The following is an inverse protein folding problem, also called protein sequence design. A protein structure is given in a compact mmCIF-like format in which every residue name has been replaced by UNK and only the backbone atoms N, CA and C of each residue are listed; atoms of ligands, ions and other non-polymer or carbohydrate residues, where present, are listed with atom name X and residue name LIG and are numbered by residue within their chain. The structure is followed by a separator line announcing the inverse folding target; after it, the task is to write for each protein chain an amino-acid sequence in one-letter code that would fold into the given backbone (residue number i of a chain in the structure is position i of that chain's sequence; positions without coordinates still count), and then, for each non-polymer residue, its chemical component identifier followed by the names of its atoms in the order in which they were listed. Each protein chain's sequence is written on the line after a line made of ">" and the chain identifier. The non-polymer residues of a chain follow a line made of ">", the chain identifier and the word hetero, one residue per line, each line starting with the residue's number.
data_IF_943982848284
#
_entry.id   IF_943982848284
#
_cell.length_a   1.000
_cell.length_b   1.000
_cell.length_c   1.000
_cell.angle_alpha   90.00
_cell.angle_beta   90.00
_cell.angle_gamma   90.00
#
_symmetry.space_group_name_H-M   'P 1'
#
loop_
_entity.id
_entity.type
_entity.pdbx_description
1 polymer ?
#
# COMPACT_ATOMS: atom_id res chain seq x y z
N UNK A 1 -10.50 15.76 19.62
CA UNK A 1 -9.55 14.30 19.71
C UNK A 1 -9.22 13.65 20.94
N UNK A 2 -9.24 12.65 20.85
CA UNK A 2 -8.86 11.56 21.88
C UNK A 2 -8.02 12.15 22.97
N UNK A 3 -6.97 13.08 23.20
CA UNK A 3 -6.19 13.25 23.87
C UNK A 3 -6.18 15.18 24.27
N UNK A 4 -7.40 15.71 23.33
CA UNK A 4 -7.81 17.20 23.44
C UNK A 4 -6.11 17.98 23.11
N UNK A 5 -4.99 17.20 22.52
CA UNK A 5 -3.93 17.85 22.41
C UNK A 5 -3.60 17.29 21.04
N UNK A 6 -3.30 18.49 20.06
CA UNK A 6 -2.07 18.63 18.97
C UNK A 6 -0.57 17.90 18.53
N UNK A 7 -0.44 17.26 18.10
CA UNK A 7 1.55 16.94 17.78
C UNK A 7 1.73 18.33 17.41
N UNK A 8 3.45 18.33 17.87
CA UNK A 8 3.84 19.23 17.58
C UNK A 8 4.99 18.19 15.94
N UNK A 9 4.49 19.49 14.82
CA UNK A 9 4.98 19.01 14.03
C UNK A 9 6.87 19.69 14.10
N UNK A 10 7.45 17.98 13.52
CA UNK A 10 8.76 18.20 13.58
C UNK A 10 9.22 17.99 11.72
N UNK A 11 9.56 19.01 11.55
CA UNK A 11 10.10 19.01 9.87
C UNK A 11 11.74 18.95 9.94
N UNK A 12 12.25 17.89 9.67
CA UNK A 12 13.76 17.15 9.37
C UNK A 12 14.10 17.52 7.42
N UNK A 13 15.01 18.25 7.67
CA UNK A 13 15.73 19.12 6.24
C UNK A 13 16.43 18.08 5.73
N UNK A 14 16.82 17.12 6.12
CA UNK A 14 17.08 15.41 5.41
C UNK A 14 16.03 14.60 5.11
N UNK A 15 14.91 14.74 5.71
CA UNK A 15 14.18 13.17 5.49
C UNK A 15 13.12 13.74 4.88
N UNK A 16 12.48 13.17 4.19
CA UNK A 16 11.38 12.96 3.07
C UNK A 16 10.56 12.92 3.33
N UNK A 17 9.77 13.12 5.10
CA UNK A 17 8.65 13.04 5.77
C UNK A 17 8.63 14.18 7.18
N UNK A 18 7.69 14.26 7.67
CA UNK A 18 6.70 15.27 9.19
C UNK A 18 6.90 14.00 10.50
N UNK A 19 7.60 14.23 11.53
CA UNK A 19 7.51 13.72 12.36
C UNK A 19 6.51 14.50 13.32
N UNK A 20 5.25 13.79 13.40
CA UNK A 20 4.13 14.21 14.54
C UNK A 20 4.68 13.61 15.42
N UNK A 21 5.06 14.57 16.70
CA UNK A 21 4.92 14.46 18.44
C UNK A 21 4.16 14.65 19.29
N UNK A 22 3.74 13.72 19.45
CA UNK A 22 2.78 14.05 21.09
C UNK A 22 3.28 13.21 22.48
N UNK A 23 3.52 14.85 23.05
CA UNK A 23 3.88 14.35 24.52
C UNK A 23 3.24 14.02 25.46
N UNK A 24 3.04 13.26 26.08
CA UNK A 24 2.37 13.00 27.44
C UNK A 24 1.82 11.88 28.11
N UNK A 25 2.76 12.21 29.43
CA UNK A 25 2.65 10.59 30.41
C UNK A 25 1.07 10.24 30.38
N UNK A 26 0.29 11.11 30.20
CA UNK A 26 -1.20 10.59 30.65
C UNK A 26 -1.32 9.78 29.38
N UNK A 27 -0.97 10.02 28.30
CA UNK A 27 -1.33 9.52 26.73
C UNK A 27 -0.80 8.35 26.52
N UNK A 28 1.03 7.86 27.12
CA UNK A 28 1.45 6.79 26.84
C UNK A 28 0.90 5.98 28.24
N UNK A 29 0.68 6.60 28.94
CA UNK A 29 0.21 5.69 30.28
C UNK A 29 -1.35 5.33 29.44
N UNK A 30 -2.54 5.52 28.80
CA UNK A 30 -3.34 5.17 28.54
C UNK A 30 -3.21 4.27 27.44
N UNK A 31 -2.54 4.53 26.58
CA UNK A 31 -2.04 3.29 25.42
C UNK A 31 -2.05 2.54 25.86
N UNK A 32 -0.66 2.45 26.65
CA UNK A 32 0.11 1.23 26.85
C UNK A 32 -1.32 0.30 28.22
N UNK A 33 -1.88 1.14 29.00
CA UNK A 33 -3.21 0.09 29.79
C UNK A 33 -4.15 -0.45 28.39
N UNK A 34 -4.19 0.38 27.56
CA UNK A 34 -4.73 -0.55 26.43
C UNK A 34 -4.41 -1.56 26.23
N UNK A 35 -3.02 -1.62 25.95
CA UNK A 35 -2.27 -3.27 25.59
C UNK A 35 -1.38 -2.42 24.52
N UNK A 36 -1.04 -1.38 23.90
CA UNK A 36 0.07 -0.99 23.37
C UNK A 36 1.38 -0.99 24.05
N UNK A 37 2.46 -1.14 22.97
CA UNK A 37 3.62 -1.95 23.33
C UNK A 37 4.52 -0.94 23.45
N UNK A 38 4.86 -0.10 24.09
CA UNK A 38 5.98 1.21 23.80
C UNK A 38 7.52 0.54 23.36
N UNK A 39 7.72 1.59 22.76
CA UNK A 39 9.46 1.67 21.95
C UNK A 39 9.89 1.02 20.76
N UNK A 40 10.52 0.24 20.28
CA UNK A 40 10.94 -0.25 19.13
C UNK A 40 9.86 -1.37 18.74
N UNK A 41 9.14 -0.99 17.67
CA UNK A 41 8.43 -2.23 16.91
C UNK A 41 9.04 -3.23 17.04
N UNK A 42 9.74 -3.10 16.52
CA UNK A 42 10.61 -4.55 15.61
C UNK A 42 11.08 -5.37 16.85
N UNK A 43 11.64 -5.08 17.65
CA UNK A 43 12.45 -5.87 18.47
C UNK A 43 11.56 -6.30 19.68
N UNK A 44 10.67 -5.53 19.96
CA UNK A 44 9.12 -5.95 20.53
C UNK A 44 7.64 -6.77 19.81
N UNK A 45 8.17 -6.63 18.70
CA UNK A 45 7.27 -7.87 17.75
C UNK A 45 5.70 -7.37 18.42
N UNK A 46 5.89 -6.27 18.34
CA UNK A 46 4.05 -5.06 18.65
C UNK A 46 2.89 -6.11 17.64
N UNK A 47 2.55 -6.54 18.50
CA UNK A 47 0.65 -6.95 18.11
C UNK A 47 -0.35 -5.86 18.40
N UNK A 48 -1.67 -6.20 17.50
CA UNK A 48 -3.01 -5.36 17.49
C UNK A 48 -3.54 -5.82 18.93
N UNK A 49 -4.10 -4.60 19.93
CA UNK A 49 -4.90 -5.24 20.97
C UNK A 49 -6.16 -6.13 20.96
N UNK A 50 -6.45 -6.99 21.53
CA UNK A 50 -7.40 -7.85 21.42
C UNK A 50 -8.79 -7.02 21.88
N UNK A 51 -9.04 -6.14 22.32
CA UNK A 51 -10.05 -4.79 22.30
C UNK A 51 -10.64 -4.42 20.65
N UNK A 52 -9.40 -4.30 20.03
CA UNK A 52 -9.43 -3.84 18.47
C UNK A 52 -10.53 -5.17 17.75
N UNK A 53 -9.92 -6.02 18.16
CA UNK A 53 -10.08 -7.26 17.15
C UNK A 53 -11.72 -8.01 17.10
N UNK A 54 -12.05 -7.23 18.73
CA UNK A 54 -13.53 -7.78 18.89
C UNK A 54 -14.41 -7.05 18.31
N UNK A 55 -13.84 -6.25 17.45
CA UNK A 55 -14.57 -5.14 17.59
C UNK A 55 -15.12 -4.87 15.52
N UNK A 56 -15.84 -5.20 14.83
CA UNK A 56 -15.73 -4.68 13.38
C UNK A 56 -15.50 -3.76 13.28
N UNK A 57 -16.11 -2.65 13.76
CA UNK A 57 -15.96 -1.55 12.77
C UNK A 57 -14.09 -0.60 13.45
N UNK A 58 -13.86 -1.52 14.63
CA UNK A 58 -12.05 -0.74 14.89
C UNK A 58 -11.71 -2.02 14.58
N UNK A 59 -11.59 -3.17 13.45
CA UNK A 59 -10.78 -4.11 13.00
C UNK A 59 -10.58 -3.02 11.38
N UNK A 60 -11.95 -2.75 10.91
CA UNK A 60 -11.67 -2.07 9.34
C UNK A 60 -10.87 -0.32 10.01
N UNK A 61 -11.27 0.30 10.51
CA UNK A 61 -10.57 1.70 10.84
C UNK A 61 -8.55 0.96 11.47
N UNK A 62 -8.62 0.07 11.88
CA UNK A 62 -7.13 -0.74 12.32
C UNK A 62 -6.29 -0.91 10.87
N UNK A 63 -7.17 -1.95 10.37
CA UNK A 63 -6.44 -2.16 8.96
C UNK A 63 -6.55 -1.02 8.05
N UNK A 64 -7.20 -0.15 8.31
CA UNK A 64 -7.30 1.22 7.14
C UNK A 64 -5.83 1.83 7.49
N UNK A 65 -6.01 2.28 8.64
CA UNK A 65 -4.22 2.75 8.94
C UNK A 65 -2.90 2.11 8.91
N UNK A 66 -3.11 0.69 9.22
CA UNK A 66 -2.19 -0.50 8.81
C UNK A 66 -1.84 -0.27 7.22
N UNK A 67 -2.64 -0.40 6.41
CA UNK A 67 -2.21 -0.26 4.96
C UNK A 67 -1.69 0.89 4.38
N UNK A 68 -2.52 2.13 5.09
CA UNK A 68 -2.05 3.16 4.86
C UNK A 68 -0.43 3.69 5.03
N UNK A 69 -0.20 3.26 6.29
CA UNK A 69 1.48 2.96 6.18
C UNK A 69 2.30 2.48 5.79
N UNK A 70 1.97 0.75 5.67
CA UNK A 70 2.86 -0.38 5.57
C UNK A 70 2.22 -1.06 4.79
N UNK A 71 0.89 -0.90 3.91
CA UNK A 71 0.56 -1.53 2.81
C UNK A 71 0.94 -0.95 1.88
N UNK A 72 0.86 -1.30 0.70
CA UNK A 72 1.21 -0.91 -1.18
C UNK A 72 0.11 -1.56 -1.77
N UNK A 73 -0.28 -1.08 -2.76
CA UNK A 73 -0.69 -0.82 -3.90
C UNK A 73 0.42 -1.01 -5.04
N UNK A 74 0.67 -2.07 -5.98
CA UNK A 74 1.71 -1.90 -7.05
C UNK A 74 0.96 -3.22 -8.10
N UNK A 75 1.83 -2.82 -9.47
CA UNK A 75 1.01 -3.52 -10.87
C UNK A 75 1.69 -5.13 -10.53
N UNK A 76 1.20 -6.08 -11.02
CA UNK A 76 1.31 -7.02 -11.04
C UNK A 76 1.30 -7.39 -12.28
N UNK A 77 2.59 -7.21 -13.44
CA UNK A 77 2.89 -7.09 -14.81
C UNK A 77 2.40 -8.57 -15.63
N UNK A 78 2.88 -9.90 -14.24
CA UNK A 78 2.96 -11.30 -14.82
C UNK A 78 1.59 -11.82 -15.11
N UNK A 79 0.18 -10.93 -14.08
CA UNK A 79 -0.69 -11.24 -14.23
C UNK A 79 -2.00 -10.45 -14.78
N UNK A 80 -0.94 -9.01 -15.67
CA UNK A 80 -1.63 -7.91 -15.80
C UNK A 80 -2.39 -7.21 -15.12
N UNK A 81 -2.37 -7.07 -13.80
CA UNK A 81 -3.63 -6.83 -13.36
C UNK A 81 -2.59 -6.02 -11.77
N UNK A 82 -3.17 -5.48 -10.48
CA UNK A 82 -2.80 -5.09 -9.61
C UNK A 82 -3.34 -5.67 -8.54
N UNK A 83 -2.38 -5.58 -7.32
CA UNK A 83 -2.20 -6.19 -6.07
C UNK A 83 -1.86 -5.67 -5.23
N UNK A 84 -2.75 -5.65 -3.77
CA UNK A 84 -2.31 -5.44 -2.41
C UNK A 84 -1.29 -6.38 -1.78
N UNK A 85 -0.63 -5.30 -1.09
CA UNK A 85 0.84 -5.90 -0.18
C UNK A 85 0.97 -5.50 1.04
N UNK A 86 0.95 -6.08 2.14
CA UNK A 86 1.32 -5.71 3.14
C UNK A 86 2.19 -5.82 4.02
N UNK A 87 3.12 -5.64 4.58
CA UNK A 87 4.69 -5.51 4.95
C UNK A 87 4.75 -5.37 6.03
N UNK A 88 5.77 -5.96 7.08
CA UNK A 88 6.50 -5.31 8.71
C UNK A 88 7.48 -6.44 8.98
N UNK A 89 8.19 -5.87 9.76
CA UNK A 89 8.84 -6.96 10.05
C UNK A 89 8.56 -7.36 11.45
N UNK A 90 7.23 -7.13 12.04
CA UNK A 90 6.76 -7.47 13.21
C UNK A 90 5.86 -8.82 12.58
N UNK A 91 5.97 -10.14 13.12
CA UNK A 91 5.63 -11.30 12.68
C UNK A 91 3.79 -11.13 13.58
N UNK A 92 3.95 -11.19 14.55
CA UNK A 92 2.68 -10.76 15.15
C UNK A 92 1.51 -9.78 14.37
N UNK A 93 2.05 -8.62 14.45
CA UNK A 93 1.27 -7.55 13.46
C UNK A 93 0.76 -7.72 11.61
N UNK A 94 2.04 -9.09 11.04
CA UNK A 94 1.41 -9.07 9.75
C UNK A 94 0.20 -10.69 10.39
N UNK A 95 0.39 -11.53 11.34
CA UNK A 95 -0.38 -12.48 11.70
C UNK A 95 -2.04 -11.99 12.08
N UNK A 96 -1.82 -10.82 12.47
CA UNK A 96 -3.41 -9.77 12.61
C UNK A 96 -3.61 -9.39 12.19
N UNK A 97 -3.18 -8.51 11.14
CA UNK A 97 -3.52 -7.71 9.82
C UNK A 97 -3.94 -9.51 8.60
N UNK A 98 -3.77 -10.47 9.05
CA UNK A 98 -4.26 -11.51 7.90
C UNK A 98 -5.77 -11.86 8.82
N UNK A 99 -5.72 -12.14 10.12
CA UNK A 99 -6.75 -12.56 11.21
C UNK A 99 -7.51 -11.50 10.83
N UNK A 100 -7.22 -10.30 10.64
CA UNK A 100 -8.48 -9.12 10.74
C UNK A 100 -9.10 -9.03 9.33
N UNK A 101 -8.55 -9.76 8.01
CA UNK A 101 -8.94 -9.34 7.15
C UNK A 101 -9.85 -10.48 6.64
N UNK A 102 -9.24 -12.09 7.43
CA UNK A 102 -10.31 -13.01 6.92
C UNK A 102 -11.54 -13.01 7.55
N UNK A 103 -11.64 -12.21 9.31
CA UNK A 103 -12.79 -12.12 9.80
C UNK A 103 -13.88 -11.05 9.28
N UNK A 104 -12.94 -10.22 8.04
CA UNK A 104 -14.38 -9.80 7.14
C UNK A 104 -14.38 -10.35 5.94
N UNK A 105 -13.98 -11.72 6.00
CA UNK A 105 -14.37 -12.61 4.56
C UNK A 105 -13.23 -12.05 3.68
N UNK A 106 -12.00 -11.46 3.45
CA UNK A 106 -11.04 -11.05 2.46
C UNK A 106 -9.75 -12.27 3.11
N UNK A 107 -9.99 -12.64 1.91
CA UNK A 107 -8.82 -14.04 1.86
C UNK A 107 -7.32 -13.24 1.23
N UNK A 108 -6.11 -13.58 2.12
CA UNK A 108 -5.00 -13.33 2.05
C UNK A 108 -4.03 -14.37 1.36
N UNK A 109 -3.19 -14.42 0.94
CA UNK A 109 -2.34 -15.35 0.53
C UNK A 109 -1.47 -15.81 1.99
N UNK A 110 -0.53 -17.21 1.98
CA UNK A 110 0.18 -16.83 3.19
C UNK A 110 1.01 -15.82 3.48
N UNK A 111 1.62 -15.95 4.52
CA UNK A 111 2.22 -15.15 4.94
C UNK A 111 3.74 -15.91 4.52
N UNK A 112 4.74 -14.80 3.68
CA UNK A 112 5.91 -15.21 3.52
C UNK A 112 6.63 -14.47 4.41
N UNK A 113 8.22 -14.94 4.24
CA UNK A 113 9.22 -14.12 4.67
C UNK A 113 10.39 -13.79 4.17
N UNK A 114 10.99 -12.35 4.53
CA UNK A 114 11.90 -12.15 3.71
C UNK A 114 13.50 -11.58 4.43
N UNK A 115 14.57 -11.83 3.73
CA UNK A 115 15.71 -11.97 4.90
C UNK A 115 16.54 -11.45 3.56
N UNK A 116 17.32 -10.25 3.99
CA UNK A 116 18.10 -9.41 2.97
C UNK A 116 18.99 -9.02 3.94
N UNK A 117 20.42 -9.45 3.43
CA UNK A 117 21.56 -8.88 3.94
C UNK A 117 21.77 -7.66 3.63
N UNK A 118 22.47 -6.99 4.95
CA UNK A 118 22.87 -5.82 4.88
C UNK A 118 24.19 -5.75 5.61
N UNK A 119 24.98 -4.71 5.00
CA UNK A 119 26.37 -4.53 6.28
C UNK A 119 26.09 -3.91 7.44
N UNK A 120 24.83 -3.89 7.58
CA UNK A 120 24.23 -3.62 9.20
C UNK A 120 23.62 -5.07 9.98
N UNK A 121 24.18 -6.33 8.96
CA UNK A 121 23.60 -7.28 8.85
C UNK A 121 21.89 -7.60 8.59
N UNK A 122 21.54 -8.64 9.20
CA UNK A 122 20.50 -9.71 8.51
C UNK A 122 19.21 -8.81 8.60
N UNK A 123 18.56 -8.18 7.95
CA UNK A 123 16.89 -7.88 8.01
C UNK A 123 15.98 -8.56 7.67
N UNK A 124 15.28 -9.35 8.59
CA UNK A 124 14.06 -9.84 8.22
C UNK A 124 12.77 -8.71 8.38
N UNK A 125 11.81 -9.45 6.96
CA UNK A 125 10.83 -8.84 6.97
C UNK A 125 9.55 -10.32 6.68
N UNK A 126 8.38 -9.57 7.06
CA UNK A 126 7.59 -10.82 6.34
C UNK A 126 6.37 -9.78 5.44
N UNK A 127 5.55 -10.06 4.78
CA UNK A 127 4.57 -9.84 3.95
C UNK A 127 3.58 -10.90 3.44
N UNK A 128 2.30 -10.17 3.24
CA UNK A 128 1.28 -10.91 2.70
C UNK A 128 0.90 -10.52 1.65
N UNK A 129 -0.29 -11.04 0.82
CA UNK A 129 -0.65 -10.37 -0.60
C UNK A 129 -2.26 -10.29 -0.53
N UNK A 130 -2.81 -9.41 -1.14
CA UNK A 130 -4.05 -9.76 -2.12
C UNK A 130 -4.26 -9.37 -3.43
N UNK A 131 -4.60 -10.87 -3.77
CA UNK A 131 -4.33 -11.16 -5.35
C UNK A 131 -5.32 -11.00 -6.44
N UNK A 132 -6.33 -11.62 -5.89
CA UNK A 132 -7.47 -12.04 -6.22
C UNK A 132 -8.62 -11.09 -6.37
N UNK A 133 -9.10 -10.34 -7.67
CA UNK A 133 -9.76 -9.43 -8.04
C UNK A 133 -10.78 -8.76 -7.20
N UNK A 134 -11.27 -10.25 -7.04
CA UNK A 134 -12.86 -10.04 -5.92
C UNK A 134 -12.35 -10.02 -4.41
N UNK A 135 -11.18 -10.51 -4.19
CA UNK A 135 -11.00 -10.37 -2.79
C UNK A 135 -10.01 -8.66 -2.44
N UNK A 136 -9.63 -8.00 -3.55
CA UNK A 136 -9.14 -6.97 -3.85
C UNK A 136 -10.19 -5.94 -3.90
N UNK A 137 -11.28 -6.19 -4.12
CA UNK A 137 -12.33 -5.19 -4.60
C UNK A 137 -13.47 -5.42 -3.34
N UNK A 138 -13.21 -6.76 -2.51
CA UNK A 138 -13.90 -6.42 -1.21
C UNK A 138 -12.81 -5.54 -0.11
N UNK A 139 -11.62 -5.78 -0.15
CA UNK A 139 -10.50 -5.03 0.56
C UNK A 139 -10.76 -3.56 0.61
N UNK A 140 -10.67 -2.94 -0.64
CA UNK A 140 -10.66 -1.96 -1.31
C UNK A 140 -12.21 -0.97 -1.00
N UNK A 141 -13.08 -1.79 -0.99
CA UNK A 141 -14.50 -1.18 -0.57
C UNK A 141 -15.12 -1.26 0.86
N UNK A 142 -14.54 -2.71 1.44
CA UNK A 142 -15.05 -2.33 3.09
C UNK A 142 -13.72 -1.48 4.22
N UNK A 143 -12.37 -1.46 3.37
CA UNK A 143 -11.38 -0.91 4.07
C UNK A 143 -11.37 0.79 4.00
N UNK A 144 -11.31 0.72 2.75
CA UNK A 144 -11.00 2.13 2.07
C UNK A 144 -10.05 2.90 2.99
N UNK A 145 -8.82 2.53 2.49
CA UNK A 145 -7.46 3.36 2.43
C UNK A 145 -7.48 4.30 2.04
N UNK A 146 -6.72 5.36 2.28
CA UNK A 146 -6.58 6.65 1.76
C UNK A 146 -6.03 6.65 0.29
N UNK A 147 -4.60 5.64 0.72
CA UNK A 147 -3.93 5.50 -0.12
C UNK A 147 -4.21 5.09 -1.95
N UNK A 148 -5.81 4.28 -1.76
CA UNK A 148 -6.35 3.84 -2.80
C UNK A 148 -7.30 5.23 -3.28
N UNK A 149 -7.73 6.25 -2.74
CA UNK A 149 -8.38 7.49 -3.21
C UNK A 149 -7.29 8.55 -3.71
N UNK A 150 -6.16 8.35 -3.35
CA UNK A 150 -4.94 8.70 -3.67
C UNK A 150 -5.14 8.86 -5.62
N UNK A 151 -5.41 10.73 -5.89
CA UNK A 151 -5.33 10.26 -7.70
C UNK A 151 -4.72 10.34 -8.48
N UNK A 152 -2.94 10.79 -8.03
CA UNK A 152 -1.91 10.31 -9.22
C UNK A 152 -1.97 8.38 -8.53
N UNK A 153 -2.19 7.95 -7.66
CA UNK A 153 -2.03 6.30 -7.80
C UNK A 153 -3.12 5.68 -8.55
N UNK A 154 -4.14 6.39 -8.59
CA UNK A 154 -5.48 5.39 -9.27
C UNK A 154 -4.81 5.77 -10.38
N UNK A 155 -4.52 7.29 -11.39
CA UNK A 155 -3.82 7.19 -12.43
C UNK A 155 -2.63 6.63 -12.83
N UNK A 156 -1.75 6.04 -12.00
CA UNK A 156 -0.48 5.16 -12.49
C UNK A 156 -1.09 4.01 -13.10
N UNK A 157 -2.21 3.70 -12.04
CA UNK A 157 -2.81 2.06 -12.06
C UNK A 157 -3.30 2.28 -12.99
N UNK A 158 -4.60 3.18 -13.40
CA UNK A 158 -5.34 2.81 -14.67
C UNK A 158 -4.50 3.06 -15.97
N UNK A 159 -3.22 3.93 -15.82
CA UNK A 159 -2.73 3.80 -17.15
C UNK A 159 -1.98 2.47 -17.32
N UNK A 160 -1.63 1.73 -16.66
CA UNK A 160 -0.80 0.34 -16.58
C UNK A 160 -1.59 -0.71 -17.08
N UNK A 161 -2.73 -0.70 -16.16
CA UNK A 161 -3.93 -1.40 -17.12
C UNK A 161 -4.28 -0.90 -18.46
N UNK A 162 -4.42 0.38 -18.84
CA UNK A 162 -4.87 0.71 -20.25
C UNK A 162 -3.57 -0.25 -21.36
N UNK A 163 -1.78 0.30 -20.77
CA UNK A 163 -0.88 -0.71 -21.35
C UNK A 163 -1.20 -2.17 -21.83
N UNK A 164 -1.57 -2.86 -20.90
CA UNK A 164 -1.84 -4.10 -20.61
C UNK A 164 -2.92 -4.94 -21.50
N UNK A 165 -4.12 -3.45 -21.84
CA UNK A 165 -5.49 -3.65 -22.94
C UNK A 165 -5.04 -3.17 -24.11
N UNK A 166 -3.83 -2.61 -24.39
CA UNK A 166 -3.51 -2.06 -25.56
C UNK A 166 -3.41 -3.28 -26.53
N UNK A 167 -2.98 -2.98 -27.94
CA UNK A 167 -3.13 -3.63 -28.90
C UNK A 167 -1.26 -4.65 -28.78
N UNK A 168 -1.06 -5.34 -28.92
CA UNK A 168 0.25 -5.86 -28.72
C UNK A 168 1.38 -5.17 -29.05
N UNK A 169 1.73 -4.62 -30.02
CA UNK A 169 2.12 -3.98 -31.42
C UNK A 169 2.38 -2.43 -30.68
N UNK A 170 1.60 -1.92 -30.24
CA UNK A 170 1.99 -0.30 -29.07
C UNK A 170 2.38 -0.44 -27.83
N UNK A 171 1.86 -1.66 -26.94
CA UNK A 171 1.97 -2.52 -26.00
C UNK A 171 3.58 -2.73 -26.00
N UNK A 172 4.25 -2.89 -26.89
CA UNK A 172 5.98 -3.67 -26.94
C UNK A 172 6.79 -2.31 -27.13
N UNK A 173 6.15 -1.45 -28.32
CA UNK A 173 6.51 -0.05 -28.78
C UNK A 173 7.03 0.91 -27.02
N UNK A 174 5.56 1.03 -26.54
CA UNK A 174 5.61 1.51 -25.06
C UNK A 174 6.62 1.06 -24.35
N UNK A 175 6.89 -0.31 -24.23
CA UNK A 175 7.94 -0.82 -23.29
C UNK A 175 9.51 -1.50 -23.15
N UNK A 176 9.26 -0.90 -24.72
CA UNK A 176 10.70 -0.86 -25.41
C UNK A 176 11.48 0.88 -25.15
N UNK A 177 10.08 1.75 -25.59
CA UNK A 177 10.55 3.32 -24.71
C UNK A 177 10.74 3.74 -23.14
N UNK A 178 9.98 2.32 -22.54
CA UNK A 178 10.49 2.56 -21.22
C UNK A 178 11.34 2.36 -20.75
N UNK A 179 12.09 0.85 -21.34
CA UNK A 179 13.03 0.55 -20.96
C UNK A 179 14.12 1.23 -21.58
N UNK A 180 14.10 1.77 -22.21
CA UNK A 180 15.67 2.68 -22.99
C UNK A 180 15.71 4.00 -22.21
N UNK A 181 14.80 4.36 -21.76
CA UNK A 181 14.46 5.77 -20.98
C UNK A 181 14.62 5.67 -19.48
N UNK A 182 14.19 4.28 -19.22
CA UNK A 182 14.27 3.91 -17.17
C UNK A 182 14.99 2.34 -17.49
N UNK A 183 16.08 2.64 -17.42
CA UNK A 183 16.89 0.82 -18.02
C UNK A 183 16.97 0.07 -16.53
N UNK A 184 16.91 1.28 -15.37
CA UNK A 184 16.77 0.38 -14.17
C UNK A 184 15.13 0.37 -13.44
N UNK A 185 15.09 -1.08 -13.26
CA UNK A 185 14.12 -1.46 -12.64
C UNK A 185 13.26 -0.87 -11.58
N UNK A 186 14.60 -0.39 -10.57
CA UNK A 186 14.02 0.54 -9.31
C UNK A 186 12.76 1.62 -10.11
N UNK A 187 13.47 2.29 -11.01
CA UNK A 187 12.68 3.88 -11.22
C UNK A 187 12.01 4.00 -12.14
N UNK A 188 11.12 2.65 -12.31
CA UNK A 188 9.65 2.06 -13.09
C UNK A 188 8.66 1.92 -12.60
N UNK A 189 9.09 2.49 -10.96
CA UNK A 189 8.00 1.96 -9.62
C UNK A 189 7.21 3.50 -9.30
N UNK A 190 5.89 3.44 -9.04
CA UNK A 190 4.79 4.36 -8.47
C UNK A 190 5.55 5.81 -7.91
N UNK A 191 6.08 6.61 -9.16
CA UNK A 191 6.49 8.24 -8.39
C UNK A 191 5.60 9.20 -9.14
N UNK A 192 5.34 10.37 -9.15
CA UNK A 192 4.84 11.75 -9.51
C UNK A 192 5.85 11.80 -11.48
N UNK A 193 6.75 11.43 -10.98
CA UNK A 193 7.80 12.03 -12.18
C UNK A 193 7.41 10.88 -13.46
N UNK A 194 7.26 9.61 -12.74
CA UNK A 194 7.06 8.13 -13.66
C UNK A 194 5.60 8.14 -14.37
N UNK A 195 5.22 8.49 -12.90
CA UNK A 195 3.33 8.68 -13.99
C UNK A 195 3.04 9.64 -14.77
N UNK A 196 3.94 11.21 -14.97
CA UNK A 196 3.87 12.27 -15.72
C UNK A 196 4.48 11.60 -17.11
N UNK A 197 5.37 10.87 -16.75
CA UNK A 197 6.15 10.61 -18.15
C UNK A 197 5.32 9.65 -19.05
N UNK A 198 4.97 8.18 -17.98
CA UNK A 198 3.92 7.94 -18.79
C UNK A 198 2.37 8.34 -18.75
N UNK A 199 2.02 9.30 -18.73
CA UNK A 199 1.05 9.88 -19.31
C UNK A 199 1.46 10.53 -21.17
N UNK A 200 2.75 11.50 -20.57
CA UNK A 200 2.90 11.89 -21.62
C UNK A 200 3.13 10.87 -23.29
N UNK A 201 3.90 9.86 -22.57
CA UNK A 201 4.54 8.62 -23.42
C UNK A 201 2.83 8.15 -24.40
N UNK A 202 1.85 7.75 -23.51
CA UNK A 202 1.05 6.64 -23.49
C UNK A 202 -0.36 7.42 -24.59
N UNK A 203 -0.12 9.25 -24.50
CA UNK A 203 -0.87 10.01 -25.36
C UNK A 203 0.33 10.08 -26.93
N UNK A 204 1.57 9.95 -26.53
CA UNK A 204 2.56 10.29 -27.87
C UNK A 204 1.73 8.83 -28.83
N UNK A 205 1.42 7.75 -28.17
CA UNK A 205 0.95 6.26 -28.89
C UNK A 205 0.08 6.42 -28.81
N UNK A 206 -1.17 7.42 -28.63
CA UNK A 206 -2.44 7.79 -28.92
C UNK A 206 -3.72 7.00 -28.32
N UNK A 207 -3.03 6.97 -27.15
CA UNK A 207 -4.02 6.08 -26.15
C UNK A 207 -4.74 6.99 -25.48
N UNK A 208 -6.68 6.88 -25.20
CA UNK A 208 -6.95 7.27 -24.33
C UNK A 208 -6.90 7.28 -22.97
N UNK A 209 -6.01 8.44 -21.92
CA UNK A 209 -6.01 8.05 -20.87
C UNK A 209 -6.44 9.31 -19.70
N UNK A 210 -7.89 10.05 -20.49
CA UNK A 210 -8.35 10.46 -19.94
C UNK A 210 -8.99 10.18 -18.69
N UNK A 211 -9.38 11.14 -17.51
CA UNK A 211 -10.24 10.38 -16.45
C UNK A 211 -11.09 9.60 -16.13
N UNK A 212 -11.84 9.54 -16.90
CA UNK A 212 -12.96 8.78 -17.38
C UNK A 212 -12.81 7.52 -17.69
N UNK A 213 -11.88 7.41 -18.68
CA UNK A 213 -11.34 5.96 -19.12
C UNK A 213 -10.54 5.17 -18.32
N UNK A 214 -9.50 6.18 -17.37
CA UNK A 214 -8.99 5.37 -16.21
C UNK A 214 -9.73 4.81 -15.21
N UNK A 215 -10.66 5.58 -14.98
CA UNK A 215 -11.83 5.22 -13.75
C UNK A 215 -12.69 4.06 -14.32
N UNK A 216 -12.90 4.10 -15.32
CA UNK A 216 -13.86 2.83 -16.20
C UNK A 216 -12.89 1.68 -16.37
N UNK A 217 -11.66 1.45 -16.74
CA UNK A 217 -10.84 0.63 -16.55
C UNK A 217 -10.43 0.07 -15.10
N UNK A 218 -9.96 0.60 -14.18
CA UNK A 218 -10.29 0.48 -12.96
C UNK A 218 -11.29 -0.34 -12.66
N UNK A 219 -12.71 0.16 -12.86
CA UNK A 219 -13.87 -0.09 -12.56
C UNK A 219 -13.88 -1.72 -13.36
N UNK A 220 -13.88 -1.58 -14.35
CA UNK A 220 -13.57 -3.13 -14.91
C UNK A 220 -13.00 -4.31 -14.40
N UNK A 221 -11.67 -3.65 -13.96
CA UNK A 221 -10.84 -4.47 -13.72
C UNK A 221 -11.12 -5.11 -12.05
N UNK A 222 -12.09 -3.82 -11.40
CA UNK A 222 -12.64 -4.58 -10.59
C UNK A 222 -14.27 -5.31 -10.37
N UNK A 223 -14.49 -5.53 -11.98
CA UNK A 223 -15.93 -6.07 -11.96
C UNK A 223 -16.03 -7.90 -11.74
N UNK A 224 -16.35 -8.56 -11.08
CA UNK A 224 -16.33 -10.16 -11.13
C UNK A 224 -16.46 -10.86 -11.91
#
# INVERSE_FOLDING_TARGET
>A
GLFQKYPNEIIKKKEKGIILRLYGKVIVNSLTSKGLIPGDKVKNQVFVPKWIKRNKFLIIQCLKGLFDTDGSISIDSRNKTFMLTFKNASYPLIKDFKEMCESLGIITSKIYKIENFTDTGKKIAYYLKINSKVQIKKFLNRVNPEKWKELQRRTYIGIRLIIFNSPEEIKNQINQQILKDFPEKAKRRYTRDFTHYLINLCTDFGLDINRKNIESIIKQELKD
#
